data_IF_046576162746
#
_entry.id   IF_046576162746
#
_cell.length_a   1.000
_cell.length_b   1.000
_cell.length_c   1.000
_cell.angle_alpha   90.00
_cell.angle_beta   90.00
_cell.angle_gamma   90.00
#
_symmetry.space_group_name_H-M   'P 1'
#
loop_
_entity.id
_entity.type
_entity.pdbx_description
1 polymer ?
#
# COMPACT_ATOMS: atom_id res chain seq x y z
N UNK A 1 -3.11 -8.13 -11.37
CA UNK A 1 -1.83 -7.38 -12.04
C UNK A 1 -2.24 -7.49 -13.24
N UNK A 2 -3.04 -8.10 -14.03
CA UNK A 2 -3.71 -8.59 -15.27
C UNK A 2 -3.90 -7.41 -15.80
N UNK A 3 -4.78 -6.52 -15.38
CA UNK A 3 -5.47 -5.43 -15.97
C UNK A 3 -4.64 -3.94 -16.26
N UNK A 4 -3.72 -3.93 -14.88
CA UNK A 4 -2.31 -2.42 -15.59
C UNK A 4 -1.62 -3.63 -16.41
N UNK A 5 -0.87 -4.48 -16.81
CA UNK A 5 -0.22 -5.12 -17.72
C UNK A 5 -0.88 -5.35 -18.99
N UNK A 6 -1.90 -5.40 -19.25
CA UNK A 6 -2.82 -5.03 -20.58
C UNK A 6 -3.66 -3.95 -20.71
N UNK A 7 -3.11 -2.95 -20.15
CA UNK A 7 -3.55 -1.53 -20.29
C UNK A 7 -5.12 -1.00 -20.02
N UNK A 8 -6.01 -2.01 -19.45
CA UNK A 8 -6.76 -1.84 -18.99
C UNK A 8 -7.13 -0.69 -17.79
N UNK A 9 -6.25 -0.79 -16.97
CA UNK A 9 -6.17 -0.41 -15.46
C UNK A 9 -4.57 0.88 -15.75
N UNK A 10 -4.77 1.77 -15.59
CA UNK A 10 -4.01 3.03 -16.15
C UNK A 10 -2.87 3.39 -14.49
N UNK A 11 -3.46 2.70 -13.43
CA UNK A 11 -2.80 3.37 -12.06
C UNK A 11 -3.38 2.44 -11.00
N UNK A 12 -2.55 2.12 -9.76
CA UNK A 12 -3.44 1.84 -8.70
C UNK A 12 -2.63 1.96 -7.48
N UNK A 13 -3.41 1.58 -6.52
CA UNK A 13 -2.43 2.45 -5.13
C UNK A 13 -2.61 0.73 -4.51
N UNK A 14 -1.01 0.73 -4.29
CA UNK A 14 -0.33 -0.51 -3.52
C UNK A 14 0.45 0.11 -2.95
N UNK A 15 1.58 -1.31 -2.97
CA UNK A 15 2.70 -1.21 -1.76
C UNK A 15 4.29 -1.62 -2.83
N UNK A 16 5.11 -0.73 -2.50
CA UNK A 16 6.35 -0.53 -3.13
C UNK A 16 6.99 -1.99 -4.18
N UNK A 17 6.67 -2.87 -2.87
CA UNK A 17 7.44 -4.46 -2.83
C UNK A 17 7.24 -5.33 -4.75
N UNK A 18 5.17 -4.65 -4.43
CA UNK A 18 4.87 -5.36 -5.92
C UNK A 18 5.06 -4.92 -7.04
N UNK A 19 5.76 -3.53 -7.40
CA UNK A 19 6.61 -3.09 -8.81
C UNK A 19 6.94 -4.00 -9.49
N UNK A 20 7.56 -4.96 -9.23
CA UNK A 20 8.58 -5.79 -9.75
C UNK A 20 7.66 -6.91 -10.18
N UNK A 21 6.16 -7.21 -9.34
CA UNK A 21 5.49 -8.21 -10.02
C UNK A 21 4.77 -7.49 -10.83
N UNK A 22 4.09 -6.34 -11.01
CA UNK A 22 3.71 -5.46 -12.21
C UNK A 22 4.76 -5.79 -13.60
N UNK A 23 5.81 -5.34 -13.53
CA UNK A 23 6.86 -5.47 -14.39
C UNK A 23 6.58 -6.88 -15.28
N UNK A 24 7.00 -7.75 -14.91
CA UNK A 24 7.01 -9.79 -14.40
C UNK A 24 5.66 -9.70 -15.57
N UNK A 25 4.73 -9.08 -14.73
CA UNK A 25 3.18 -9.51 -15.38
C UNK A 25 2.91 -9.13 -17.14
N UNK A 26 3.64 -7.41 -16.63
CA UNK A 26 3.74 -6.31 -18.39
C UNK A 26 4.67 -7.48 -19.48
N UNK A 27 5.81 -8.04 -18.98
CA UNK A 27 6.46 -8.77 -19.61
C UNK A 27 6.10 -10.30 -20.02
N UNK A 28 5.47 -11.06 -19.41
CA UNK A 28 4.67 -12.18 -19.21
C UNK A 28 3.63 -11.92 -20.34
N UNK A 29 3.28 -10.87 -21.09
CA UNK A 29 1.68 -10.57 -22.19
C UNK A 29 2.28 -10.64 -23.36
N UNK A 30 3.86 -10.48 -23.31
CA UNK A 30 4.82 -10.93 -24.39
C UNK A 30 4.30 -9.36 -25.68
N UNK A 31 4.05 -8.62 -25.06
CA UNK A 31 4.25 -6.36 -25.97
C UNK A 31 5.07 -6.13 -24.92
N UNK A 32 5.91 -6.12 -23.91
CA UNK A 32 7.13 -5.71 -23.65
C UNK A 32 7.79 -6.08 -22.97
N UNK A 33 9.55 -5.78 -23.48
CA UNK A 33 11.19 -5.99 -22.96
C UNK A 33 10.69 -5.81 -21.64
N UNK A 34 11.67 -6.33 -20.76
CA UNK A 34 11.85 -5.47 -19.82
C UNK A 34 12.39 -4.13 -19.20
N UNK A 35 13.09 -3.67 -19.92
CA UNK A 35 13.54 -2.82 -20.07
C UNK A 35 12.18 -1.29 -20.02
N UNK A 36 11.62 -1.77 -21.59
CA UNK A 36 9.93 -0.91 -21.49
C UNK A 36 9.55 -0.77 -20.76
N UNK A 37 9.29 -1.97 -19.79
CA UNK A 37 8.12 -2.27 -18.32
C UNK A 37 8.51 -1.48 -17.60
N UNK A 38 10.08 -1.35 -17.63
CA UNK A 38 10.52 -0.71 -16.30
C UNK A 38 10.54 0.81 -16.94
N UNK A 39 10.69 1.39 -17.92
CA UNK A 39 10.38 2.74 -18.49
C UNK A 39 9.41 3.33 -18.50
N UNK A 40 8.38 2.54 -18.21
CA UNK A 40 6.88 2.91 -18.76
C UNK A 40 5.93 2.65 -17.20
N UNK A 41 6.36 1.96 -16.27
CA UNK A 41 5.76 1.62 -15.01
C UNK A 41 6.50 2.30 -13.87
N UNK A 42 5.98 3.73 -14.16
CA UNK A 42 6.24 4.53 -12.94
C UNK A 42 5.09 4.81 -11.04
N UNK A 43 6.54 5.00 -10.17
CA UNK A 43 5.86 4.68 -9.43
C UNK A 43 6.02 6.22 -9.10
N UNK A 44 5.09 6.88 -8.30
CA UNK A 44 4.84 7.98 -7.52
C UNK A 44 4.10 8.18 -6.50
N UNK A 45 3.82 9.22 -5.21
CA UNK A 45 3.75 9.49 -4.63
C UNK A 45 1.93 9.57 -4.41
N UNK A 46 1.10 8.91 -3.59
CA UNK A 46 0.09 9.42 -3.16
C UNK A 46 -0.74 10.67 -3.17
N UNK A 47 -1.42 11.05 -4.35
CA UNK A 47 -1.69 12.44 -4.20
C UNK A 47 -1.79 13.00 -2.78
N UNK A 48 -1.01 14.47 -2.35
CA UNK A 48 -1.82 14.78 -1.21
C UNK A 48 -3.16 15.35 -1.37
N UNK A 49 -3.76 15.21 0.18
CA UNK A 49 -5.34 15.38 0.48
C UNK A 49 -5.53 16.90 0.86
N UNK A 50 -6.32 17.25 1.24
CA UNK A 50 -7.02 18.71 1.70
C UNK A 50 -7.16 17.91 3.23
N UNK A 51 -6.55 18.77 3.93
CA UNK A 51 -6.48 18.28 5.70
C UNK A 51 -8.21 18.36 6.12
N UNK A 52 -8.97 19.30 5.65
CA UNK A 52 -10.08 19.95 5.84
C UNK A 52 -10.82 19.80 4.32
N UNK A 53 -11.71 18.85 3.90
CA UNK A 53 -12.65 18.80 2.15
C UNK A 53 -13.90 18.97 3.03
N UNK A 54 -14.84 19.54 2.63
CA UNK A 54 -16.14 18.98 3.10
C UNK A 54 -16.51 18.79 1.90
N UNK A 55 -16.90 17.60 1.85
CA UNK A 55 -17.33 17.24 0.71
C UNK A 55 -18.70 16.56 0.43
N UNK A 56 -19.71 17.10 1.71
CA UNK A 56 -21.08 17.51 1.83
C UNK A 56 -21.79 19.00 1.40
N UNK A 57 -20.41 19.85 0.88
CA UNK A 57 -20.92 20.83 1.21
C UNK A 57 -21.43 21.04 -0.82
N UNK A 58 -22.39 22.14 -1.01
CA UNK A 58 -22.87 22.02 -2.43
C UNK A 58 -21.66 22.71 -3.22
N UNK A 59 -20.69 23.40 -2.69
CA UNK A 59 -19.63 23.93 -3.46
C UNK A 59 -18.21 23.32 -3.03
N UNK A 60 -18.12 21.83 -3.09
CA UNK A 60 -16.92 21.50 -2.98
C UNK A 60 -16.46 20.74 -3.94
N UNK A 61 -16.62 21.42 -5.15
CA UNK A 61 -16.03 21.92 -6.61
C UNK A 61 -15.18 23.07 -6.52
N UNK A 62 -15.75 24.06 -6.03
CA UNK A 62 -15.36 25.61 -5.69
C UNK A 62 -13.58 24.94 -4.90
N UNK A 63 -13.89 24.47 -3.64
CA UNK A 63 -13.11 23.92 -2.66
C UNK A 63 -11.96 23.23 -3.54
N UNK A 64 -12.00 22.56 -4.30
CA UNK A 64 -10.90 21.45 -5.31
C UNK A 64 -10.21 22.35 -6.03
N UNK A 65 -10.75 23.56 -7.13
CA UNK A 65 -10.29 24.75 -7.66
C UNK A 65 -9.36 25.37 -7.07
N UNK A 66 -9.55 25.57 -5.38
CA UNK A 66 -8.79 26.30 -4.78
C UNK A 66 -7.49 25.51 -3.64
N UNK A 67 -7.26 24.22 -4.40
CA UNK A 67 -6.39 23.04 -3.41
C UNK A 67 -4.96 24.27 -3.48
N UNK A 68 -4.31 24.66 -4.26
CA UNK A 68 -3.25 25.55 -3.86
C UNK A 68 -3.85 26.25 -2.68
N UNK A 69 -4.29 26.62 -1.75
CA UNK A 69 -4.49 27.69 -0.39
C UNK A 69 -5.14 26.52 0.26
N UNK A 70 -5.44 25.66 0.11
CA UNK A 70 -5.49 24.19 1.48
C UNK A 70 -4.03 23.78 1.71
N UNK A 71 -4.19 23.76 3.28
CA UNK A 71 -3.55 22.61 4.29
C UNK A 71 -3.33 21.24 3.15
N UNK A 72 -2.25 20.46 2.18
CA UNK A 72 -2.57 19.28 1.96
C UNK A 72 -1.74 18.31 2.48
N UNK A 73 -2.25 17.33 3.51
CA UNK A 73 -1.61 16.27 3.76
C UNK A 73 -1.99 15.13 3.47
N UNK A 74 -1.03 14.15 3.57
CA UNK A 74 -1.06 12.56 2.96
C UNK A 74 -0.81 11.89 4.01
N UNK A 75 -0.77 10.99 4.73
CA UNK A 75 -0.18 9.93 5.10
C UNK A 75 0.05 8.80 4.90
N UNK A 76 0.69 7.96 4.76
CA UNK A 76 1.20 6.53 4.04
C UNK A 76 0.94 5.65 5.37
N UNK A 77 0.44 4.71 5.31
CA UNK A 77 0.90 3.60 6.19
C UNK A 77 2.08 2.80 5.72
N UNK A 78 3.16 2.73 7.06
CA UNK A 78 4.58 2.20 6.28
C UNK A 78 4.40 0.61 7.89
N UNK A 79 4.68 -0.42 6.57
CA UNK A 79 4.99 -1.92 6.99
C UNK A 79 6.70 -2.35 7.23
N UNK A 80 7.42 -3.71 7.81
CA UNK A 80 8.40 -3.26 7.87
C UNK A 80 8.38 -5.10 7.50
N UNK A 81 8.65 -5.80 6.90
CA UNK A 81 8.92 -7.46 6.76
C UNK A 81 9.86 -7.77 7.05
N UNK A 82 10.25 -8.31 8.11
CA UNK A 82 11.34 -8.52 8.58
C UNK A 82 11.92 -10.32 9.39
N UNK A 83 12.98 -11.09 9.73
CA UNK A 83 13.25 -12.40 10.00
C UNK A 83 13.00 -11.91 11.77
N UNK A 84 12.16 -13.18 12.18
CA UNK A 84 11.82 -13.66 13.62
C UNK A 84 12.74 -15.10 13.82
N UNK A 85 13.56 -14.97 15.06
CA UNK A 85 13.82 -16.36 15.57
C UNK A 85 12.80 -17.19 16.37
N UNK A 86 12.19 -17.67 16.31
CA UNK A 86 11.35 -18.94 16.69
C UNK A 86 12.04 -19.03 18.23
N UNK A 87 11.21 -18.41 19.58
CA UNK A 87 11.64 -18.79 20.94
C UNK A 87 11.83 -20.81 20.52
N UNK A 88 11.13 -20.85 20.55
CA UNK A 88 11.01 -22.76 20.77
C UNK A 88 12.21 -23.20 19.49
N UNK A 89 13.39 -22.45 18.94
CA UNK A 89 14.13 -22.98 18.34
C UNK A 89 15.13 -23.85 18.84
N UNK A 90 15.57 -25.23 18.38
CA UNK A 90 16.46 -26.19 18.59
C UNK A 90 18.15 -25.62 18.37
N UNK A 91 18.08 -24.47 17.21
CA UNK A 91 19.46 -24.19 16.66
C UNK A 91 19.21 -22.66 16.30
N UNK A 92 19.54 -21.90 18.17
CA UNK A 92 19.69 -20.37 18.26
C UNK A 92 20.40 -19.66 17.20
N UNK A 93 21.60 -20.11 17.09
CA UNK A 93 22.93 -19.72 16.87
C UNK A 93 22.88 -20.12 15.28
N UNK A 94 22.51 -21.15 14.68
CA UNK A 94 22.45 -21.56 13.12
C UNK A 94 20.99 -20.25 12.31
N UNK A 95 20.13 -20.08 13.36
CA UNK A 95 19.09 -19.05 13.17
C UNK A 95 19.84 -17.84 13.13
N UNK A 96 20.70 -17.69 14.07
CA UNK A 96 20.78 -16.06 13.92
C UNK A 96 22.15 -15.85 13.02
N UNK A 97 22.71 -16.74 12.41
CA UNK A 97 23.79 -16.45 11.76
C UNK A 97 23.08 -16.39 10.13
N UNK A 98 22.07 -17.42 9.74
CA UNK A 98 21.47 -17.18 9.03
C UNK A 98 20.36 -15.40 8.80
N UNK A 99 20.24 -14.94 9.84
CA UNK A 99 19.47 -13.87 9.83
C UNK A 99 20.57 -13.03 9.42
N UNK A 100 21.65 -12.88 10.24
CA UNK A 100 23.03 -11.49 9.70
C UNK A 100 23.55 -12.24 8.36
N UNK A 101 23.43 -13.50 7.69
CA UNK A 101 23.68 -13.60 6.11
C UNK A 101 22.69 -12.93 5.64
N UNK A 102 21.56 -13.05 5.15
CA UNK A 102 20.25 -12.64 4.61
C UNK A 102 20.14 -11.18 5.11
N UNK A 103 20.20 -10.74 5.98
CA UNK A 103 20.47 -9.10 6.60
C UNK A 103 22.00 -8.34 6.23
N UNK A 104 23.07 -9.06 5.23
CA UNK A 104 23.98 -8.43 5.00
C UNK A 104 23.97 -7.37 3.94
N UNK A 105 24.76 -6.40 3.80
CA UNK A 105 24.77 -5.64 2.59
C UNK A 105 24.62 -6.54 1.11
N UNK A 106 25.80 -7.36 0.85
CA UNK A 106 25.57 -8.23 -0.35
C UNK A 106 24.46 -8.79 -0.63
N UNK A 107 23.72 -9.20 0.39
CA UNK A 107 22.47 -10.49 0.08
C UNK A 107 21.82 -9.02 -0.06
N UNK A 108 21.13 -8.27 0.53
CA UNK A 108 20.06 -6.86 0.21
C UNK A 108 20.33 -6.59 -1.18
N UNK A 109 22.00 -6.45 -1.79
CA UNK A 109 21.25 -5.65 -2.98
C UNK A 109 21.32 -6.64 -4.15
N UNK A 110 21.75 -8.15 -3.98
CA UNK A 110 21.05 -9.00 -4.44
C UNK A 110 20.10 -9.46 -4.85
N UNK A 111 19.39 -8.82 -3.64
CA UNK A 111 17.53 -9.47 -3.63
C UNK A 111 16.86 -7.94 -4.21
N UNK A 112 17.62 -6.85 -4.37
CA UNK A 112 16.47 -5.67 -5.07
C UNK A 112 17.37 -6.10 -6.54
N UNK A 113 18.35 -6.51 -7.37
CA UNK A 113 18.48 -6.83 -8.45
C UNK A 113 18.09 -8.34 -8.58
N UNK A 114 17.74 -9.06 -7.83
CA UNK A 114 16.75 -10.07 -8.59
C UNK A 114 15.36 -9.93 -8.45
N UNK A 115 14.95 -9.26 -7.53
CA UNK A 115 13.04 -9.19 -7.07
C UNK A 115 12.83 -7.67 -6.95
N UNK A 116 13.67 -6.54 -7.45
CA UNK A 116 13.42 -5.75 -6.91
C UNK A 116 12.40 -4.74 -5.54
N UNK A 117 12.88 -5.61 -4.71
CA UNK A 117 12.29 -5.10 -3.28
C UNK A 117 13.60 -4.37 -2.75
N UNK A 118 12.66 -3.09 -2.53
CA UNK A 118 13.41 -1.82 -1.48
C UNK A 118 14.23 -2.46 -0.17
N UNK A 119 15.34 -1.78 -0.29
CA UNK A 119 16.44 -2.52 1.20
C UNK A 119 15.65 -1.41 2.44
N UNK A 120 16.37 -2.24 3.44
CA UNK A 120 15.75 -2.20 4.74
C UNK A 120 16.59 -1.16 5.37
N UNK A 121 17.71 -1.49 4.72
CA UNK A 121 19.42 -1.22 5.46
C UNK A 121 19.61 0.28 4.38
N UNK A 122 19.65 1.12 5.23
CA UNK A 122 20.42 2.92 4.97
C UNK A 122 21.20 2.87 4.08
N UNK A 123 22.33 1.96 4.21
CA UNK A 123 23.69 2.11 3.55
C UNK A 123 23.63 1.25 1.85
N UNK A 124 22.58 0.60 1.94
CA UNK A 124 22.05 0.03 0.57
C UNK A 124 21.11 0.73 0.27
N UNK A 125 20.17 0.79 0.82
CA UNK A 125 19.54 1.91 0.34
C UNK A 125 20.14 3.58 -0.30
N UNK A 126 20.96 3.79 0.22
CA UNK A 126 21.48 5.35 -0.40
C UNK A 126 22.60 4.63 -1.38
N UNK A 127 23.17 3.41 -1.70
CA UNK A 127 23.62 3.08 -2.84
C UNK A 127 22.66 2.53 -3.80
N UNK A 128 21.68 2.18 -3.71
CA UNK A 128 20.82 1.97 -4.54
C UNK A 128 19.83 3.18 -5.28
N UNK A 129 19.26 4.17 -4.25
CA UNK A 129 18.69 5.20 -4.68
C UNK A 129 19.35 6.19 -5.64
N UNK A 130 21.04 5.89 -5.55
CA UNK A 130 21.61 6.67 -6.31
C UNK A 130 21.15 6.43 -8.03
N UNK A 131 21.04 5.63 -8.16
CA UNK A 131 20.61 4.99 -9.26
C UNK A 131 19.05 4.34 -9.77
N UNK A 132 18.47 4.31 -8.90
CA UNK A 132 16.97 4.00 -9.06
C UNK A 132 16.15 5.03 -8.19
N UNK A 133 15.14 5.70 -9.03
CA UNK A 133 14.54 6.52 -8.53
C UNK A 133 13.84 5.98 -8.12
N UNK A 134 13.27 4.66 -7.78
CA UNK A 134 11.78 4.51 -7.03
C UNK A 134 12.23 4.01 -5.37
N UNK A 135 13.68 3.84 -5.23
CA UNK A 135 14.09 3.58 -3.86
C UNK A 135 14.50 4.87 -3.82
N UNK A 136 14.90 6.01 -4.11
CA UNK A 136 15.23 7.31 -3.46
C UNK A 136 13.94 7.65 -3.51
N UNK A 137 12.56 7.29 -3.73
CA UNK A 137 11.04 8.22 -3.66
C UNK A 137 10.83 7.49 -2.34
N UNK A 138 10.76 6.22 -1.77
CA UNK A 138 10.65 5.54 -0.79
C UNK A 138 11.60 6.13 0.04
N UNK A 139 12.97 6.32 0.13
CA UNK A 139 13.00 6.99 1.02
C UNK A 139 12.97 8.21 1.18
N UNK A 140 12.82 8.96 0.91
CA UNK A 140 12.33 10.96 1.24
C UNK A 140 11.30 10.24 1.26
N UNK A 141 9.88 9.78 1.34
CA UNK A 141 8.82 9.60 2.22
C UNK A 141 9.06 9.14 3.65
N UNK A 142 10.30 8.70 4.18
CA UNK A 142 10.79 8.35 5.14
C UNK A 142 11.30 9.23 6.02
N UNK A 143 11.91 10.03 5.65
CA UNK A 143 12.63 11.44 5.76
C UNK A 143 11.57 12.16 5.83
N UNK A 144 10.29 12.43 5.33
CA UNK A 144 9.64 13.79 5.35
C UNK A 144 8.59 13.89 6.15
N UNK A 145 8.09 12.36 6.81
CA UNK A 145 7.34 11.96 7.75
C UNK A 145 5.55 12.12 7.11
N UNK A 146 5.82 11.38 5.88
CA UNK A 146 4.84 11.33 5.03
C UNK A 146 4.28 9.70 5.57
N UNK A 147 5.04 8.96 5.97
CA UNK A 147 4.94 7.40 6.41
C UNK A 147 5.00 7.32 7.99
N UNK A 148 3.50 6.83 8.69
CA UNK A 148 3.38 6.49 9.92
C UNK A 148 3.28 5.10 9.81
N UNK A 149 4.44 4.57 11.01
CA UNK A 149 4.27 2.51 10.74
C UNK A 149 3.44 2.66 11.80
N UNK A 150 2.52 1.28 11.37
CA UNK A 150 1.96 0.90 11.56
C UNK A 150 2.34 0.28 13.16
N UNK A 151 1.21 0.50 14.46
CA UNK A 151 1.52 -0.15 15.73
C UNK A 151 1.84 -1.36 15.63
N UNK A 152 2.66 -2.08 16.14
CA UNK A 152 2.81 -3.55 16.66
C UNK A 152 2.05 -4.01 17.57
N UNK A 153 0.57 -3.97 17.58
CA UNK A 153 -0.07 -4.27 18.45
C UNK A 153 -1.12 -5.14 17.94
N UNK A 154 -1.61 -6.34 18.42
CA UNK A 154 -2.30 -7.26 17.78
C UNK A 154 -3.71 -6.75 17.15
N UNK A 155 -4.33 -5.76 17.94
CA UNK A 155 -5.79 -5.14 17.68
C UNK A 155 -5.61 -4.42 15.83
N UNK A 156 -4.33 -3.89 15.75
CA UNK A 156 -4.27 -3.62 14.71
C UNK A 156 -4.54 -4.56 13.51
N UNK A 157 -4.70 -6.01 13.57
CA UNK A 157 -4.49 -6.87 12.41
C UNK A 157 -6.15 -7.30 12.28
N UNK A 158 -6.75 -6.60 13.30
CA UNK A 158 -8.55 -6.34 13.22
C UNK A 158 -9.01 -5.54 12.22
N UNK A 159 -8.79 -4.40 11.81
CA UNK A 159 -8.93 -4.15 10.73
C UNK A 159 -9.02 -4.04 9.53
N UNK A 160 -8.12 -5.24 9.07
CA UNK A 160 -8.08 -5.42 7.55
C UNK A 160 -9.44 -6.44 7.20
N UNK A 161 -9.56 -6.96 7.60
CA UNK A 161 -11.13 -7.84 6.97
C UNK A 161 -12.30 -6.89 6.89
N UNK A 162 -12.53 -6.62 7.95
CA UNK A 162 -13.65 -5.89 8.21
C UNK A 162 -13.70 -4.52 6.87
N UNK A 163 -12.35 -3.96 6.77
CA UNK A 163 -12.35 -2.83 5.98
C UNK A 163 -12.46 -3.13 4.59
N UNK A 164 -11.63 -4.08 4.52
CA UNK A 164 -11.29 -4.80 2.98
C UNK A 164 -12.86 -5.31 2.44
N UNK A 165 -14.00 -5.72 3.19
CA UNK A 165 -15.39 -6.52 3.10
C UNK A 165 -15.54 -4.64 2.72
N UNK A 166 -16.11 -4.35 3.30
CA UNK A 166 -16.92 -3.12 3.33
C UNK A 166 -16.20 -1.96 2.07
N UNK A 167 -14.76 -2.12 1.85
CA UNK A 167 -14.31 -1.43 0.75
C UNK A 167 -14.74 -1.87 -0.61
N UNK A 168 -14.50 -3.22 -0.95
CA UNK A 168 -15.34 -4.35 -1.90
C UNK A 168 -16.29 -3.91 -2.15
N UNK A 169 -17.59 -4.19 -0.94
CA UNK A 169 -19.03 -3.92 -0.88
C UNK A 169 -19.14 -2.11 -1.49
N UNK A 170 -18.56 -1.46 -1.41
CA UNK A 170 -18.79 -0.09 -1.89
C UNK A 170 -18.04 -0.30 -3.28
N UNK A 171 -17.42 -0.41 -3.29
CA UNK A 171 -16.59 -0.38 -5.16
C UNK A 171 -17.15 -1.49 -6.14
N UNK A 172 -17.88 -2.45 -5.68
CA UNK A 172 -19.31 -2.96 -6.36
C UNK A 172 -20.37 -2.62 -6.13
N UNK A 173 -20.74 -1.75 -5.33
CA UNK A 173 -22.34 -1.58 -5.34
C UNK A 173 -22.73 -0.82 -6.46
N UNK A 174 -22.46 0.04 -7.49
CA UNK A 174 -23.02 0.21 -8.80
C UNK A 174 -23.10 -0.92 -9.92
N UNK A 175 -22.55 -2.35 -9.55
CA UNK A 175 -22.86 -3.32 -10.62
C UNK A 175 -23.90 -4.18 -9.78
N UNK A 176 -24.63 -4.04 -9.14
CA UNK A 176 -25.54 -4.66 -8.14
C UNK A 176 -26.89 -3.84 -8.72
N UNK A 177 -27.04 -3.18 -9.52
CA UNK A 177 -28.18 -2.03 -9.95
C UNK A 177 -27.91 -3.04 -11.87
N UNK A 178 -26.91 -3.29 -11.85
CA UNK A 178 -26.98 -3.71 -13.71
C UNK A 178 -27.59 -4.96 -13.16
N UNK A 179 -27.52 -5.73 -12.14
CA UNK A 179 -27.43 -7.42 -12.02
C UNK A 179 -29.44 -7.37 -11.58
N UNK A 180 -29.84 -6.04 -11.47
CA UNK A 180 -30.91 -6.16 -10.90
C UNK A 180 -31.42 -6.21 -9.25
N UNK A 181 -30.07 -6.03 -8.48
CA UNK A 181 -30.41 -5.93 -7.28
C UNK A 181 -30.51 -4.78 -6.81
N UNK A 182 -30.67 -4.44 -5.32
CA UNK A 182 -30.82 -3.79 -4.71
C UNK A 182 -29.53 -3.15 -4.51
N UNK A 183 -28.98 -1.46 -4.70
CA UNK A 183 -28.30 -0.77 -4.04
C UNK A 183 -27.72 -0.72 -2.35
N UNK A 184 -26.49 -1.27 -1.99
CA UNK A 184 -26.29 -0.56 -0.11
C UNK A 184 -25.99 0.38 0.08
N UNK A 185 -25.51 1.23 -0.68
CA UNK A 185 -24.98 2.87 -0.45
C UNK A 185 -25.44 3.80 -1.47
N UNK A 186 -26.66 3.94 -1.37
CA UNK A 186 -27.24 4.64 -2.64
C UNK A 186 -27.10 6.14 -2.30
N UNK A 187 -26.73 6.26 -0.96
CA UNK A 187 -26.22 7.81 -0.50
C UNK A 187 -25.33 7.51 0.41
N UNK A 188 -25.05 9.23 0.92
CA UNK A 188 -23.59 9.11 1.96
C UNK A 188 -24.42 9.18 3.20
N UNK A 189 -25.50 8.63 3.56
CA UNK A 189 -26.03 8.32 4.73
C UNK A 189 -26.00 6.49 5.05
N UNK A 190 -26.25 6.18 4.16
CA UNK A 190 -25.82 4.49 3.99
C UNK A 190 -24.02 4.17 3.83
N UNK A 191 -23.29 5.44 3.23
CA UNK A 191 -22.16 5.13 3.49
C UNK A 191 -21.73 5.23 4.64
N UNK A 192 -22.34 6.18 5.45
CA UNK A 192 -21.91 6.24 6.75
C UNK A 192 -22.25 5.11 7.36
N UNK A 193 -23.77 4.62 7.51
CA UNK A 193 -23.96 3.57 8.34
C UNK A 193 -23.28 1.85 8.05
N UNK A 194 -22.49 2.01 6.86
CA UNK A 194 -21.78 1.44 6.30
C UNK A 194 -20.53 0.95 7.30
N UNK A 195 -19.60 2.18 7.02
CA UNK A 195 -18.54 2.69 7.79
C UNK A 195 -19.20 2.32 9.71
N UNK A 196 -19.57 2.66 9.74
CA UNK A 196 -19.77 2.42 11.27
C UNK A 196 -20.16 1.09 11.28
N UNK A 197 -20.83 0.74 10.73
CA UNK A 197 -20.95 -1.27 11.02
C UNK A 197 -19.70 -1.93 11.33
N UNK A 198 -18.73 -1.28 9.87
CA UNK A 198 -17.07 -1.75 9.53
C UNK A 198 -16.72 -1.66 11.46
N UNK A 199 -16.68 0.00 11.68
CA UNK A 199 -16.00 0.12 13.37
C UNK A 199 -16.38 -0.96 13.99
N UNK A 200 -17.90 -1.02 13.96
CA UNK A 200 -18.57 -1.69 15.13
C UNK A 200 -17.90 -3.28 14.92
N UNK A 201 -17.31 -4.01 14.21
CA UNK A 201 -16.79 -5.46 13.45
C UNK A 201 -15.95 -5.19 14.12
N UNK A 202 -15.07 -3.75 14.25
CA UNK A 202 -13.86 -4.04 14.39
C UNK A 202 -13.58 -4.07 16.09
N UNK A 203 -13.91 -3.36 16.55
CA UNK A 203 -14.21 -2.79 18.70
C UNK A 203 -15.24 -4.54 18.87
N UNK A 204 -15.79 -4.99 18.33
CA UNK A 204 -16.79 -6.35 19.00
C UNK A 204 -15.24 -7.23 18.67
N UNK A 205 -14.11 -7.12 17.43
CA UNK A 205 -13.38 -7.85 17.02
C UNK A 205 -12.02 -8.40 18.51
N UNK A 206 -11.75 -6.80 18.33
CA UNK A 206 -10.63 -6.67 19.42
C UNK A 206 -11.20 -6.65 21.02
N UNK A 207 -12.39 -6.66 21.29
CA UNK A 207 -13.12 -7.19 22.80
C UNK A 207 -12.71 -8.49 23.09
N UNK A 208 -13.36 -9.79 21.60
CA UNK A 208 -12.86 -10.62 22.16
C UNK A 208 -11.75 -11.15 22.09
N UNK A 209 -10.53 -10.41 21.79
CA UNK A 209 -8.98 -10.50 22.19
C UNK A 209 -8.56 -9.67 23.39
N UNK A 210 -9.72 -9.67 24.00
CA UNK A 210 -8.84 -8.75 25.62
C UNK A 210 -9.68 -9.75 26.73
#
# INVERSE_FOLDING_TARGET
>A
YGYLADGTMLCTVTTPDVRAMFIRAMVNTGKWTKEEAEADLKMINVPRLPVSLDLTADNWQDTITQMDTLTMQTKMMGGINGYGISAYTKCPNASLAFIQFAASYEQIIARNKALGISPARSDAAETIGATDPNVALIFSNLDTGYIDVMPAINEVAQIWTPGQSFLIDLCTDAFRAERGEEELYADLEDIQKGLDRMVQQILDAIFTLS
#
